data_IF_529017397684
#
_entry.id   IF_529017397684
#
_cell.length_a   1.000
_cell.length_b   1.000
_cell.length_c   1.000
_cell.angle_alpha   90.00
_cell.angle_beta   90.00
_cell.angle_gamma   90.00
#
_symmetry.space_group_name_H-M   'P 1'
#
loop_
_entity.id
_entity.type
_entity.pdbx_description
1 polymer ?
#
# COMPACT_ATOMS: atom_id res chain seq x y z
N UNK A 1 -7.63 -4.24 2.44
CA UNK A 1 -6.45 -3.66 1.31
C UNK A 1 -7.43 -4.83 -0.25
N UNK A 2 -7.06 -4.27 -1.25
CA UNK A 2 -7.53 -4.58 -2.57
C UNK A 2 -6.43 -4.61 -2.95
N UNK A 3 -6.49 -5.27 -4.16
CA UNK A 3 -5.54 -4.69 -5.64
C UNK A 3 -6.34 -3.71 -6.36
N UNK A 4 -5.46 -3.15 -7.21
CA UNK A 4 -5.56 -2.04 -7.73
C UNK A 4 -6.37 -2.92 -9.03
N UNK A 5 -7.41 -2.61 -9.72
CA UNK A 5 -7.47 -3.06 -10.93
C UNK A 5 -7.07 -2.62 -12.22
N UNK A 6 -6.22 -3.49 -13.16
CA UNK A 6 -5.15 -3.49 -14.30
C UNK A 6 -6.03 -2.52 -14.88
N UNK A 7 -5.59 -1.51 -15.34
CA UNK A 7 -5.80 -0.64 -16.72
C UNK A 7 -4.57 -0.72 -17.74
N UNK A 8 -5.31 -1.19 -18.62
CA UNK A 8 -4.66 -1.00 -20.31
C UNK A 8 -3.26 -1.24 -20.36
N UNK A 9 -2.69 -2.54 -19.82
CA UNK A 9 -1.33 -2.64 -20.20
C UNK A 9 -1.17 -3.46 -21.76
N UNK A 10 -0.34 -3.42 -22.48
CA UNK A 10 0.27 -4.45 -23.13
C UNK A 10 1.22 -5.33 -22.37
N UNK A 11 1.06 -6.20 -21.72
CA UNK A 11 2.27 -7.74 -21.74
C UNK A 11 2.67 -7.60 -22.79
N UNK A 12 4.25 -7.33 -22.31
CA UNK A 12 5.32 -8.09 -23.46
C UNK A 12 5.13 -9.48 -23.75
N UNK A 13 4.78 -10.00 -24.88
CA UNK A 13 4.82 -11.01 -25.48
C UNK A 13 6.16 -11.90 -24.02
N UNK A 14 5.86 -12.93 -23.22
CA UNK A 14 6.93 -13.69 -22.79
C UNK A 14 7.94 -14.59 -23.74
N UNK A 15 8.98 -14.18 -24.31
CA UNK A 15 10.02 -14.89 -24.78
C UNK A 15 10.51 -16.13 -23.77
N UNK A 16 10.79 -16.35 -22.53
CA UNK A 16 10.90 -17.09 -21.76
C UNK A 16 9.89 -18.05 -21.01
N UNK A 17 10.19 -19.36 -20.56
CA UNK A 17 9.51 -19.96 -19.74
C UNK A 17 9.58 -19.97 -18.20
N UNK A 18 10.44 -18.87 -17.97
CA UNK A 18 11.00 -18.88 -16.23
C UNK A 18 9.71 -17.93 -15.35
N UNK A 19 9.75 -18.11 -14.16
CA UNK A 19 8.43 -18.32 -13.56
C UNK A 19 8.52 -16.22 -13.45
N UNK A 20 7.68 -15.61 -13.49
CA UNK A 20 7.23 -14.17 -12.83
C UNK A 20 7.28 -13.97 -11.23
N UNK A 21 7.70 -13.60 -10.71
CA UNK A 21 7.99 -13.20 -9.25
C UNK A 21 7.04 -11.96 -8.78
N UNK A 22 6.44 -12.29 -8.37
CA UNK A 22 5.32 -10.85 -7.84
C UNK A 22 6.14 -10.55 -6.65
N UNK A 23 5.79 -9.15 -6.40
CA UNK A 23 6.55 -8.08 -5.33
C UNK A 23 4.94 -7.01 -4.95
N UNK A 24 4.38 -7.53 -4.12
CA UNK A 24 3.37 -6.92 -3.45
C UNK A 24 4.16 -6.01 -2.96
N UNK A 25 3.88 -4.53 -3.11
CA UNK A 25 3.83 -3.25 -2.51
C UNK A 25 2.87 -2.80 -1.39
N UNK A 26 3.11 -2.62 -0.19
CA UNK A 26 2.37 -2.32 0.77
C UNK A 26 2.80 -0.90 1.43
N UNK A 27 2.02 0.01 1.22
CA UNK A 27 2.74 1.64 2.10
C UNK A 27 1.95 2.23 3.19
N UNK A 28 2.36 2.47 4.02
CA UNK A 28 1.99 3.62 4.92
C UNK A 28 1.21 4.92 3.94
N UNK A 29 1.45 5.27 3.52
CA UNK A 29 0.73 6.91 3.21
C UNK A 29 -0.10 6.12 1.86
N UNK A 30 -1.00 7.04 1.62
CA UNK A 30 -2.03 6.86 0.50
C UNK A 30 -1.96 7.62 -0.99
N UNK A 31 -1.03 8.51 -0.93
CA UNK A 31 -0.19 9.86 -1.74
C UNK A 31 0.97 9.44 -2.46
N UNK A 32 1.81 9.98 -2.12
CA UNK A 32 2.83 10.01 -2.61
C UNK A 32 3.92 8.87 -2.89
N UNK A 33 3.70 7.59 -2.09
CA UNK A 33 4.21 6.53 -2.21
C UNK A 33 3.64 6.11 -3.19
N UNK A 34 2.16 5.74 -3.11
CA UNK A 34 1.45 5.48 -4.40
C UNK A 34 1.70 6.07 -5.60
N UNK A 35 1.81 7.05 -5.66
CA UNK A 35 2.01 8.05 -6.90
C UNK A 35 3.61 7.47 -7.41
N UNK A 36 4.17 6.90 -6.58
CA UNK A 36 5.70 7.33 -7.48
C UNK A 36 6.13 5.54 -8.17
N UNK A 37 5.47 4.71 -7.04
CA UNK A 37 5.24 3.27 -7.36
C UNK A 37 4.87 2.77 -8.83
N UNK A 38 3.45 3.73 -8.42
CA UNK A 38 2.54 3.67 -10.43
C UNK A 38 3.44 4.03 -11.27
N UNK A 39 3.99 5.13 -10.54
CA UNK A 39 5.14 5.77 -11.74
C UNK A 39 6.11 4.75 -12.06
N UNK A 40 6.69 4.01 -11.25
CA UNK A 40 7.53 2.87 -11.20
C UNK A 40 7.27 1.72 -12.48
N UNK A 41 6.02 1.30 -11.90
CA UNK A 41 5.21 0.14 -12.43
C UNK A 41 5.15 0.66 -14.16
N UNK A 42 4.68 1.66 -14.57
CA UNK A 42 4.13 2.90 -15.55
C UNK A 42 5.34 2.78 -16.44
N UNK A 43 6.60 3.25 -15.87
CA UNK A 43 7.71 3.10 -16.59
C UNK A 43 8.70 1.74 -16.53
N UNK A 44 8.02 1.15 -16.27
CA UNK A 44 9.32 0.04 -15.95
C UNK A 44 10.54 -0.67 -16.86
N UNK A 45 10.17 -0.17 -17.96
CA UNK A 45 10.93 -0.52 -19.29
C UNK A 45 12.17 0.27 -19.38
N UNK A 46 11.42 1.68 -19.09
CA UNK A 46 12.59 2.89 -19.16
C UNK A 46 13.57 2.46 -17.87
N UNK A 47 13.18 2.16 -16.38
CA UNK A 47 13.75 2.13 -15.55
C UNK A 47 14.60 1.17 -15.41
N UNK A 48 14.59 0.16 -16.34
CA UNK A 48 15.31 -1.15 -16.31
C UNK A 48 14.61 -2.15 -15.04
N UNK A 49 13.28 -2.22 -14.83
CA UNK A 49 12.76 -3.42 -14.52
C UNK A 49 12.86 -4.88 -14.94
N UNK A 50 13.16 -6.16 -14.52
CA UNK A 50 13.13 -7.02 -14.91
C UNK A 50 11.69 -7.27 -15.71
N UNK A 51 11.85 -8.01 -16.31
CA UNK A 51 10.47 -7.96 -17.49
C UNK A 51 9.60 -9.48 -16.52
N UNK A 52 10.67 -10.16 -16.08
CA UNK A 52 10.25 -11.06 -14.79
C UNK A 52 9.62 -10.80 -13.26
N UNK A 53 9.37 -9.23 -13.18
CA UNK A 53 8.77 -8.86 -12.41
C UNK A 53 7.50 -8.38 -12.21
N UNK A 54 6.73 -8.58 -11.61
CA UNK A 54 5.54 -8.24 -11.38
C UNK A 54 5.34 -7.26 -9.95
N UNK A 55 5.21 -5.87 -10.57
CA UNK A 55 4.80 -5.03 -9.11
C UNK A 55 3.46 -5.37 -8.88
N UNK A 56 3.05 -5.43 -7.90
CA UNK A 56 1.31 -5.04 -7.27
C UNK A 56 1.52 -4.20 -6.32
N UNK A 57 1.07 -3.28 -6.14
CA UNK A 57 0.44 -2.29 -5.42
C UNK A 57 -1.08 -3.11 -4.69
N UNK A 58 -0.80 -2.95 -3.49
CA UNK A 58 -2.14 -3.10 -2.32
C UNK A 58 -2.26 -1.92 -1.90
N UNK A 59 -3.57 -1.73 -2.25
CA UNK A 59 -4.30 -0.14 -1.94
C UNK A 59 -5.29 -0.64 -0.75
N UNK A 60 -5.16 0.05 0.38
CA UNK A 60 -6.22 0.30 1.15
C UNK A 60 -7.53 0.21 0.99
N UNK A 61 -8.02 -0.20 1.79
CA UNK A 61 -9.82 -0.72 1.61
C UNK A 61 -10.52 0.57 2.63
N UNK A 62 -11.51 0.91 1.99
CA UNK A 62 -12.18 2.38 2.71
C UNK A 62 -11.91 2.44 3.83
N UNK A 63 -12.17 1.46 4.76
CA UNK A 63 -11.86 1.47 6.63
C UNK A 63 -10.88 1.69 6.43
N UNK A 64 -9.86 1.16 6.20
CA UNK A 64 -8.24 1.07 6.45
C UNK A 64 -7.74 2.59 5.94
N UNK A 65 -8.42 3.59 5.21
CA UNK A 65 -7.99 4.76 4.84
C UNK A 65 -8.00 5.76 6.49
N UNK A 66 -6.40 6.11 6.23
CA UNK A 66 -6.02 7.19 7.60
C UNK A 66 -5.58 6.16 8.22
N UNK A 67 -5.00 5.30 8.30
CA UNK A 67 -4.16 4.37 9.10
C UNK A 67 -2.30 4.51 9.16
N UNK A 68 -1.99 5.65 10.26
CA UNK A 68 -0.86 5.54 10.18
C UNK A 68 -0.02 4.95 10.98
N UNK A 69 -0.34 3.16 11.36
CA UNK A 69 0.34 2.84 11.85
C UNK A 69 0.62 1.47 11.42
N UNK A 70 2.26 1.47 11.37
CA UNK A 70 2.89 0.70 10.24
C UNK A 70 2.81 -0.87 10.94
N UNK A 71 2.66 -1.09 12.40
CA UNK A 71 1.87 -2.76 12.93
C UNK A 71 0.80 -3.13 12.42
N UNK A 72 -0.03 -2.08 12.68
CA UNK A 72 -1.49 -2.25 12.02
C UNK A 72 -1.64 -2.87 10.92
N UNK A 73 -1.20 -1.95 10.23
CA UNK A 73 -0.95 -2.69 8.40
C UNK A 73 -0.50 -3.73 8.48
N UNK A 74 0.58 -4.06 9.15
CA UNK A 74 1.62 -5.39 8.61
C UNK A 74 0.48 -6.64 9.09
N UNK A 75 -0.23 -6.59 10.15
CA UNK A 75 -1.15 -7.40 10.66
C UNK A 75 -2.88 -7.51 9.45
N UNK A 76 -2.80 -6.72 9.24
CA UNK A 76 -4.16 -6.28 8.05
C UNK A 76 -3.55 -7.28 6.96
N UNK A 77 -1.87 -6.92 6.31
CA UNK A 77 -1.22 -7.59 5.18
C UNK A 77 -1.53 -9.16 5.38
N UNK A 78 -1.33 -9.56 6.41
CA UNK A 78 -0.90 -11.01 7.34
C UNK A 78 -1.98 -11.61 6.58
N UNK A 79 -3.14 -11.06 7.63
CA UNK A 79 -4.41 -11.54 7.16
C UNK A 79 -4.89 -11.62 5.77
N UNK A 80 -4.93 -10.65 5.11
CA UNK A 80 -4.99 -10.61 3.42
C UNK A 80 -4.68 -11.54 2.98
N UNK A 81 -3.26 -12.15 2.83
CA UNK A 81 -2.21 -13.05 3.01
C UNK A 81 -2.90 -14.45 3.20
N UNK A 82 -3.39 -14.52 4.32
CA UNK A 82 -3.90 -15.85 4.59
C UNK A 82 -5.43 -16.12 4.30
N UNK A 83 -6.23 -15.25 3.85
CA UNK A 83 -7.77 -14.80 3.40
C UNK A 83 -7.28 -15.49 1.84
N UNK A 84 -6.20 -15.27 1.38
CA UNK A 84 -6.02 -15.85 -0.04
C UNK A 84 -5.32 -17.26 -0.27
N UNK A 85 -4.72 -17.31 0.77
CA UNK A 85 -4.56 -18.52 1.14
C UNK A 85 -5.34 -20.18 1.33
N UNK A 86 -6.28 -19.23 2.16
CA UNK A 86 -7.28 -20.52 2.66
C UNK A 86 -8.56 -19.89 1.73
N UNK A 87 -8.69 -18.94 1.38
CA UNK A 87 -10.11 -18.12 0.45
C UNK A 87 -11.02 -18.02 1.45
N UNK A 88 -11.10 -18.62 2.93
CA UNK A 88 -11.69 -18.36 3.78
C UNK A 88 -11.47 -16.50 4.04
N UNK A 89 -12.76 -15.66 4.46
CA UNK A 89 -12.88 -13.78 4.33
C UNK A 89 -13.48 -14.51 5.90
N UNK A 90 -13.05 -12.99 6.90
CA UNK A 90 -13.81 -12.73 7.79
C UNK A 90 -15.28 -12.15 7.30
N UNK A 91 -16.53 -12.03 8.16
CA UNK A 91 -17.45 -10.83 7.64
C UNK A 91 -17.26 -9.81 7.98
N UNK A 92 -16.17 -9.18 8.48
CA UNK A 92 -15.39 -7.89 8.13
C UNK A 92 -14.98 -7.43 6.97
N UNK A 93 -14.00 -8.56 6.70
CA UNK A 93 -13.23 -8.62 5.22
C UNK A 93 -14.02 -8.72 3.84
N UNK A 94 -15.41 -9.26 4.38
CA UNK A 94 -16.28 -9.63 3.33
C UNK A 94 -16.87 -8.76 2.77
N UNK A 95 -17.46 -7.76 3.75
CA UNK A 95 -18.59 -6.39 3.67
C UNK A 95 -17.46 -5.61 3.30
N UNK A 96 -16.15 -4.98 3.58
CA UNK A 96 -15.30 -4.48 3.20
C UNK A 96 -15.02 -4.49 1.94
N UNK A 97 -15.02 -5.73 0.90
CA UNK A 97 -14.79 -5.90 -0.14
C UNK A 97 -15.93 -5.21 -1.29
N UNK A 98 -16.99 -5.33 -0.57
CA UNK A 98 -18.44 -5.08 -1.07
C UNK A 98 -18.60 -3.59 -1.27
N UNK A 99 -18.16 -3.09 0.12
CA UNK A 99 -17.97 -1.61 -0.08
C UNK A 99 -17.30 -0.81 -0.98
N UNK A 100 -15.53 -1.41 -0.98
CA UNK A 100 -14.83 -0.95 -2.01
C UNK A 100 -15.88 -1.70 -3.73
N UNK A 101 -16.26 -2.25 -3.86
CA UNK A 101 -16.65 -2.90 -5.50
C UNK A 101 -17.83 -2.27 -5.67
N UNK A 102 -19.04 -1.58 -4.30
CA UNK A 102 -19.38 -0.45 -4.37
C UNK A 102 -18.96 1.40 -5.20
N UNK A 103 -18.20 1.38 -4.18
CA UNK A 103 -17.35 2.52 -4.53
C UNK A 103 -16.77 2.93 -5.77
N UNK A 104 -15.48 1.46 -5.86
CA UNK A 104 -15.18 1.46 -7.51
C UNK A 104 -15.98 1.44 -8.62
N UNK A 105 -17.04 1.05 -8.41
CA UNK A 105 -18.46 0.84 -9.44
C UNK A 105 -19.30 1.96 -9.41
N UNK A 106 -18.86 3.08 -8.34
CA UNK A 106 -19.77 4.33 -8.97
C UNK A 106 -21.21 4.28 -8.74
N UNK A 107 -21.33 3.19 -7.83
CA UNK A 107 -22.55 2.86 -7.49
C UNK A 107 -23.20 3.25 -5.74
N UNK A 108 -22.52 4.17 -5.12
CA UNK A 108 -22.12 4.47 -3.85
C UNK A 108 -21.41 5.76 -3.90
N UNK A 109 -21.61 6.89 -3.33
CA UNK A 109 -20.40 8.09 -3.02
C UNK A 109 -21.12 8.49 -1.74
N UNK A 110 -19.98 9.85 -1.65
CA UNK A 110 -20.23 10.46 -0.33
C UNK A 110 -21.28 11.59 -0.64
N UNK A 111 -21.78 11.56 -1.94
CA UNK A 111 -23.25 12.20 -1.90
C UNK A 111 -24.47 11.20 -1.82
N UNK A 112 -24.48 9.99 -2.04
CA UNK A 112 -25.71 9.14 -2.24
C UNK A 112 -26.42 9.19 -1.02
N UNK A 113 -27.57 9.02 -0.74
CA UNK A 113 -28.26 8.43 0.31
C UNK A 113 -27.78 7.82 1.55
N UNK A 114 -27.04 6.92 1.07
CA UNK A 114 -26.01 6.01 2.19
C UNK A 114 -24.67 5.57 1.56
N UNK A 115 -23.96 6.58 2.63
CA UNK A 115 -22.55 6.75 2.61
C UNK A 115 -21.70 4.67 2.55
N UNK A 116 -20.52 4.45 2.54
CA UNK A 116 -19.71 3.80 2.72
C UNK A 116 -19.97 2.87 3.84
N UNK A 117 -20.01 3.79 5.02
CA UNK A 117 -20.64 3.33 6.72
C UNK A 117 -22.07 3.01 6.83
N UNK A 118 -22.65 3.66 6.24
CA UNK A 118 -23.98 3.35 6.43
C UNK A 118 -24.46 2.13 5.64
N UNK A 119 -23.83 1.91 4.42
CA UNK A 119 -23.69 0.21 3.41
C UNK A 119 -23.03 -0.96 4.80
N UNK A 120 -21.76 -0.50 5.03
CA UNK A 120 -21.39 -1.55 5.97
C UNK A 120 -22.01 -2.43 7.27
N UNK A 121 -22.80 -0.89 7.70
CA UNK A 121 -23.47 -1.45 8.83
C UNK A 121 -24.67 -2.01 8.72
N UNK A 122 -25.43 -1.65 7.59
CA UNK A 122 -26.67 -2.86 6.85
C UNK A 122 -26.31 -4.06 6.92
N UNK A 123 -25.00 -4.10 5.76
CA UNK A 123 -24.57 -5.23 5.35
C UNK A 123 -24.18 -6.20 6.66
N UNK A 124 -23.60 -5.23 7.85
CA UNK A 124 -23.38 -6.10 9.54
C UNK A 124 -24.73 -6.54 9.95
N UNK A 125 -25.16 -5.62 10.23
CA UNK A 125 -26.81 -6.24 10.66
C UNK A 125 -27.45 -7.22 10.03
N UNK A 126 -27.23 -7.43 8.89
CA UNK A 126 -27.92 -8.70 8.63
C UNK A 126 -26.95 -9.50 8.12
N UNK A 127 -25.92 -10.13 8.34
CA UNK A 127 -25.03 -11.03 8.84
C UNK A 127 -25.30 -11.12 10.43
N UNK A 128 -25.35 -10.25 11.13
CA UNK A 128 -25.71 -10.73 12.68
C UNK A 128 -27.20 -11.55 12.78
N UNK A 129 -27.95 -10.92 12.14
CA UNK A 129 -29.79 -10.91 12.59
C UNK A 129 -29.92 -12.33 11.49
N UNK A 130 -29.81 -12.28 10.40
CA UNK A 130 -30.41 -13.59 9.57
C UNK A 130 -28.98 -14.61 9.35
N UNK A 131 -27.89 -14.68 9.71
CA UNK A 131 -26.71 -15.31 9.62
C UNK A 131 -26.13 -15.87 10.85
N UNK A 132 -26.71 -14.88 12.06
CA UNK A 132 -25.91 -15.13 13.36
C UNK A 132 -24.68 -15.06 13.19
N UNK A 133 -23.89 -14.22 12.56
CA UNK A 133 -22.44 -14.08 12.55
C UNK A 133 -22.29 -12.65 12.68
N UNK A 134 -21.02 -12.77 13.12
CA UNK A 134 -20.26 -11.24 14.14
C UNK A 134 -19.11 -11.40 13.06
N UNK A 135 -18.53 -9.94 13.22
CA UNK A 135 -17.32 -9.37 12.15
C UNK A 135 -16.35 -10.77 12.42
N UNK A 136 -15.92 -10.95 12.90
CA UNK A 136 -14.51 -12.11 13.41
C UNK A 136 -15.24 -13.37 12.76
N UNK A 137 -16.63 -13.61 12.47
CA UNK A 137 -16.54 -15.22 12.07
C UNK A 137 -16.43 -15.33 10.76
N UNK A 138 -16.30 -16.42 10.28
CA UNK A 138 -15.46 -16.76 8.91
C UNK A 138 -16.60 -16.84 7.77
N UNK A 139 -16.70 -17.08 6.64
CA UNK A 139 -17.48 -16.53 5.24
C UNK A 139 -17.16 -18.23 4.41
N UNK A 140 -17.40 -19.14 4.90
CA UNK A 140 -17.10 -20.30 3.83
C UNK A 140 -17.51 -20.19 2.30
N UNK A 141 -18.37 -20.02 2.06
CA UNK A 141 -18.97 -19.95 0.69
C UNK A 141 -19.39 -18.28 0.75
N UNK A 142 -18.23 -17.99 -0.46
CA UNK A 142 -18.54 -16.39 -0.85
C UNK A 142 -19.78 -16.14 -1.79
N UNK A 143 -19.82 -17.11 -2.92
CA UNK A 143 -20.73 -16.90 -3.88
C UNK A 143 -22.31 -16.63 -2.72
N UNK A 144 -22.83 -17.86 -1.88
CA UNK A 144 -23.63 -17.71 -1.70
C UNK A 144 -23.56 -16.49 -0.46
N UNK A 145 -22.87 -15.98 0.10
CA UNK A 145 -22.62 -14.86 0.96
C UNK A 145 -22.85 -13.16 0.31
N UNK A 146 -22.03 -13.32 -0.94
CA UNK A 146 -22.35 -12.19 -2.03
C UNK A 146 -23.63 -12.18 -2.80
N UNK A 147 -24.75 -12.98 -3.02
CA UNK A 147 -25.37 -13.42 -3.13
C UNK A 147 -26.66 -12.89 -2.27
N UNK A 148 -26.65 -13.11 -0.67
CA UNK A 148 -27.11 -12.58 0.30
C UNK A 148 -27.24 -11.22 0.72
N UNK A 149 -25.70 -10.55 0.66
CA UNK A 149 -25.67 -9.07 0.36
C UNK A 149 -26.06 -8.62 -0.64
N UNK A 150 -26.05 -8.58 -1.72
CA UNK A 150 -26.94 -8.44 -2.96
C UNK A 150 -28.49 -8.14 -2.50
N UNK A 151 -28.75 -9.39 -2.30
CA UNK A 151 -30.49 -9.07 -1.90
C UNK A 151 -30.84 -8.47 -0.93
N UNK A 152 -29.91 -8.27 0.27
CA UNK A 152 -29.89 -7.08 1.44
C UNK A 152 -29.74 -5.76 0.54
N UNK A 153 -29.16 -5.07 0.12
CA UNK A 153 -28.59 -4.46 -0.66
C UNK A 153 -29.85 -4.21 -1.27
N UNK A 154 -30.39 -4.92 -2.36
CA UNK A 154 -31.40 -4.71 -3.30
C UNK A 154 -32.66 -3.71 -2.45
N UNK A 155 -33.08 -4.65 -1.42
CA UNK A 155 -34.43 -4.79 -0.47
C UNK A 155 -34.32 -3.57 0.51
N UNK A 156 -33.29 -2.91 1.02
CA UNK A 156 -32.77 -1.60 1.66
C UNK A 156 -32.46 -0.37 1.51
N UNK A 157 -31.13 -0.83 0.06
CA UNK A 157 -30.78 0.45 -0.52
C UNK A 157 -31.26 0.62 -2.25
N UNK A 158 -31.71 -0.12 -2.81
CA UNK A 158 -32.42 -0.14 -3.95
C UNK A 158 -31.35 -0.12 -5.40
N UNK A 159 -30.51 -1.17 -4.72
CA UNK A 159 -28.98 -1.52 -5.75
C UNK A 159 -29.37 -2.81 -6.66
N UNK A 160 -29.72 -2.65 -7.81
CA UNK A 160 -30.26 -3.60 -8.65
C UNK A 160 -28.93 -4.03 -9.70
N UNK A 161 -27.51 -3.25 -9.75
CA UNK A 161 -27.03 -3.12 -11.66
C UNK A 161 -25.98 -4.08 -10.81
N UNK A 162 -25.47 -4.71 -9.40
CA UNK A 162 -24.65 -5.22 -9.01
C UNK A 162 -24.02 -6.79 -9.15
N UNK A 163 -25.11 -7.96 -8.96
CA UNK A 163 -25.31 -9.03 -8.52
C UNK A 163 -24.55 -9.81 -9.50
N UNK A 164 -24.08 -9.92 -10.23
CA UNK A 164 -23.64 -11.39 -11.14
C UNK A 164 -21.85 -10.84 -11.91
N UNK A 165 -21.93 -9.17 -10.88
CA UNK A 165 -20.40 -8.76 -11.05
C UNK A 165 -20.10 -8.85 -9.86
N UNK A 166 -20.07 -8.74 -8.86
CA UNK A 166 -19.80 -8.45 -7.03
C UNK A 166 -18.44 -10.08 -7.53
N UNK A 167 -19.63 -11.22 -7.51
CA UNK A 167 -18.82 -12.63 -7.50
C UNK A 167 -17.22 -12.49 -7.77
N UNK A 168 -17.38 -11.98 -9.13
CA UNK A 168 -15.94 -12.06 -10.04
C UNK A 168 -15.22 -10.63 -9.25
N UNK A 169 -15.51 -9.72 -8.84
CA UNK A 169 -14.76 -8.60 -8.41
C UNK A 169 -13.60 -9.12 -6.91
N UNK A 170 -14.65 -10.02 -6.61
CA UNK A 170 -14.60 -10.71 -4.89
C UNK A 170 -13.16 -12.00 -5.62
N UNK A 171 -13.61 -12.81 -6.56
CA UNK A 171 -12.15 -13.35 -6.89
C UNK A 171 -10.92 -12.73 -7.62
N UNK A 172 -11.29 -11.66 -8.31
CA UNK A 172 -10.25 -11.05 -8.70
C UNK A 172 -9.53 -10.56 -7.27
N UNK A 173 -10.14 -10.02 -6.12
CA UNK A 173 -9.56 -9.64 -5.01
C UNK A 173 -8.36 -11.02 -4.43
N UNK A 174 -9.17 -11.91 -5.22
CA UNK A 174 -8.00 -12.69 -4.17
C UNK A 174 -6.35 -12.77 -4.78
N UNK A 175 -5.62 -12.20 -3.79
CA UNK A 175 -4.01 -12.76 -4.80
C UNK A 175 -3.28 -14.06 -4.21
N UNK A 176 -2.70 -14.58 -5.37
CA UNK A 176 -2.03 -15.55 -5.06
C UNK A 176 -0.67 -15.58 -4.97
N UNK A 177 -0.42 -16.31 -3.69
CA UNK A 177 1.24 -15.53 -3.37
C UNK A 177 1.69 -17.06 -2.90
N UNK A 178 2.89 -16.77 -3.95
CA UNK A 178 3.80 -18.16 -3.86
C UNK A 178 5.24 -17.99 -2.58
N UNK A 179 4.80 -18.38 -1.62
CA UNK A 179 5.49 -18.31 0.18
C UNK A 179 6.91 -18.62 -0.69
N UNK A 180 8.34 -17.97 -0.24
CA UNK A 180 9.81 -18.56 -0.21
C UNK A 180 9.81 -18.03 -2.42
N UNK A 181 9.07 -17.72 -2.96
CA UNK A 181 9.21 -17.12 -4.41
C UNK A 181 8.95 -15.77 -4.41
N UNK A 182 7.59 -15.44 -4.10
CA UNK A 182 7.43 -13.88 -4.21
C UNK A 182 7.64 -12.89 -3.19
N UNK A 183 7.32 -11.56 -3.40
CA UNK A 183 7.54 -10.94 -2.03
C UNK A 183 6.93 -9.96 -1.27
N UNK A 184 6.48 -9.77 -0.43
CA UNK A 184 5.71 -8.97 0.43
C UNK A 184 6.69 -7.71 0.45
N UNK A 185 6.49 -6.26 0.05
CA UNK A 185 7.36 -5.13 0.60
C UNK A 185 6.33 -4.10 1.01
N UNK A 186 6.88 -4.21 2.34
CA UNK A 186 6.25 -3.10 3.70
C UNK A 186 7.24 -1.70 3.36
N UNK A 187 6.47 -0.93 2.88
CA UNK A 187 7.13 0.50 2.48
C UNK A 187 6.10 1.74 3.76
N UNK A 188 7.01 1.89 4.68
CA UNK A 188 6.80 2.68 5.55
C UNK A 188 7.32 4.02 6.12
N UNK A 189 7.17 5.16 6.93
CA UNK A 189 8.09 6.29 7.29
C UNK A 189 8.13 5.87 8.64
N UNK A 190 9.40 6.24 8.81
CA UNK A 190 9.74 6.48 10.49
C UNK A 190 8.76 6.72 11.20
N UNK A 191 8.59 8.01 10.98
CA UNK A 191 8.09 9.56 11.86
C UNK A 191 8.01 8.73 13.40
N UNK A 192 9.18 9.73 13.94
CA UNK A 192 9.51 9.70 15.34
C UNK A 192 8.72 9.48 16.39
N UNK A 193 7.08 10.23 16.19
CA UNK A 193 5.93 10.26 17.06
C UNK A 193 4.77 9.13 16.73
N UNK A 194 5.28 8.66 15.28
CA UNK A 194 3.86 7.56 15.23
C UNK A 194 4.09 6.22 15.60
N UNK A 195 5.50 5.81 15.23
CA UNK A 195 6.45 4.23 14.77
C UNK A 195 6.92 4.37 16.11
N UNK A 196 6.45 4.40 17.53
CA UNK A 196 6.55 4.43 18.82
C UNK A 196 7.47 3.26 19.15
N UNK A 197 8.88 3.12 19.69
CA UNK A 197 10.00 2.30 19.92
C UNK A 197 9.78 2.35 21.50
N UNK A 198 9.01 2.26 22.34
CA UNK A 198 8.86 2.48 23.69
C UNK A 198 8.98 1.31 24.47
N UNK A 199 9.49 0.97 25.57
CA UNK A 199 10.04 -0.54 26.36
C UNK A 199 9.10 -1.09 26.54
N UNK A 200 7.28 -0.71 26.60
CA UNK A 200 5.98 -1.31 26.29
C UNK A 200 5.37 -1.50 25.36
N UNK A 201 5.75 -0.57 23.72
CA UNK A 201 4.86 -0.84 23.08
C UNK A 201 6.50 -0.48 21.72
N UNK A 202 7.01 -1.20 21.95
CA UNK A 202 7.53 -1.52 20.47
C UNK A 202 7.23 -1.98 19.52
N UNK A 203 6.92 -0.96 18.51
CA UNK A 203 6.24 -1.25 17.34
C UNK A 203 6.99 -1.79 16.32
N UNK A 204 8.14 -0.94 16.47
CA UNK A 204 8.96 -1.03 15.56
C UNK A 204 9.82 -2.31 15.44
N UNK A 205 10.16 -2.71 16.71
CA UNK A 205 10.69 -4.39 16.96
C UNK A 205 9.70 -5.54 16.12
N UNK A 206 8.41 -5.05 16.34
CA UNK A 206 7.08 -6.28 15.95
C UNK A 206 7.54 -6.02 15.01
N UNK A 207 7.39 -4.60 13.86
CA UNK A 207 7.14 -5.12 12.48
C UNK A 207 8.82 -5.26 12.07
N UNK A 208 9.56 -5.38 12.27
CA UNK A 208 11.06 -5.88 12.11
C UNK A 208 11.18 -7.22 12.20
N UNK A 209 10.86 -7.78 13.26
CA UNK A 209 10.74 -9.28 13.49
C UNK A 209 9.94 -9.88 12.87
N UNK A 210 8.19 -9.58 12.66
CA UNK A 210 7.44 -10.01 11.64
C UNK A 210 7.65 -10.00 10.48
N UNK A 211 8.39 -9.24 9.82
CA UNK A 211 9.09 -8.80 8.51
C UNK A 211 10.26 -10.31 8.40
N UNK A 212 11.19 -10.51 9.11
CA UNK A 212 11.85 -11.16 8.95
C UNK A 212 11.61 -12.79 8.87
N UNK A 213 10.57 -12.56 9.72
CA UNK A 213 10.33 -14.13 10.24
C UNK A 213 9.09 -14.59 9.03
N UNK A 214 8.68 -13.71 8.50
CA UNK A 214 7.99 -13.95 7.22
C UNK A 214 8.49 -13.77 5.82
N UNK A 215 9.63 -13.57 5.92
CA UNK A 215 10.74 -12.84 4.79
C UNK A 215 9.88 -11.63 3.99
N UNK A 216 9.34 -11.26 4.15
CA UNK A 216 8.92 -9.68 3.98
C UNK A 216 9.96 -8.70 4.00
N UNK A 217 9.80 -8.40 3.01
CA UNK A 217 10.83 -7.12 2.98
C UNK A 217 10.48 -6.01 3.65
N UNK A 218 11.05 -4.99 4.77
CA UNK A 218 10.73 -3.83 5.37
C UNK A 218 11.68 -2.98 4.94
N UNK A 219 11.00 -2.00 4.08
CA UNK A 219 11.77 -0.98 3.38
C UNK A 219 10.88 0.64 4.42
N UNK A 220 11.89 1.38 4.59
CA UNK A 220 11.90 2.78 5.92
C UNK A 220 12.43 4.16 4.80
N UNK A 221 11.43 4.80 5.02
CA UNK A 221 12.27 6.27 4.71
C UNK A 221 12.34 7.02 5.97
N UNK A 222 13.49 7.69 6.58
CA UNK A 222 13.54 8.66 8.11
C UNK A 222 13.83 9.47 7.83
N UNK A 223 13.75 11.26 7.60
CA UNK A 223 11.90 11.14 8.09
C UNK A 223 11.04 10.58 7.62
N UNK A 224 10.89 10.68 6.15
CA UNK A 224 9.46 10.52 5.99
C UNK A 224 9.96 10.58 3.71
N UNK A 225 8.73 10.51 3.51
CA UNK A 225 9.15 9.97 2.32
C UNK A 225 9.39 10.70 1.28
N UNK A 226 9.16 12.08 1.31
CA UNK A 226 9.72 13.48 1.05
C UNK A 226 11.42 13.70 0.83
N UNK A 227 12.15 12.79 2.03
CA UNK A 227 13.50 12.69 1.96
C UNK A 227 13.90 11.56 0.42
N UNK A 228 13.14 10.47 0.68
CA UNK A 228 13.62 9.90 -0.24
C UNK A 228 13.25 10.48 -2.04
N UNK A 229 12.53 11.09 -2.38
CA UNK A 229 12.49 12.07 -3.04
C UNK A 229 13.14 13.00 -3.56
N UNK A 230 14.33 14.04 -2.29
CA UNK A 230 14.73 14.42 -2.44
C UNK A 230 16.36 13.56 -2.71
N UNK A 231 16.36 12.72 -2.64
CA UNK A 231 17.50 11.59 -2.96
C UNK A 231 18.05 11.75 -4.31
N UNK A 232 16.93 12.23 -5.19
CA UNK A 232 17.19 11.92 -6.84
C UNK A 232 17.48 13.47 -7.04
N UNK A 233 18.15 14.26 -6.17
CA UNK A 233 18.97 15.33 -6.18
C UNK A 233 20.27 15.43 -5.49
N UNK A 234 21.62 15.56 -6.12
CA UNK A 234 22.68 15.81 -5.15
C UNK A 234 22.62 16.94 -4.52
N UNK A 235 21.62 18.15 -4.33
CA UNK A 235 22.05 18.96 -3.27
C UNK A 235 21.25 18.08 -2.09
N UNK A 236 20.83 17.36 -2.09
CA UNK A 236 20.19 16.61 -0.71
C UNK A 236 21.96 16.33 0.10
N UNK A 237 22.62 16.42 -0.28
CA UNK A 237 24.17 15.88 0.32
C UNK A 237 24.68 17.35 1.12
N UNK A 238 24.33 18.26 0.47
CA UNK A 238 24.89 19.61 1.24
C UNK A 238 23.85 20.05 1.93
N UNK A 239 22.57 19.45 2.15
CA UNK A 239 21.91 19.88 3.31
C UNK A 239 22.33 19.71 4.52
N UNK A 240 21.54 20.33 5.60
CA UNK A 240 21.60 20.59 7.10
C UNK A 240 21.15 18.38 7.26
N UNK A 241 21.91 17.41 8.00
CA UNK A 241 21.34 16.78 8.23
C UNK A 241 20.71 16.22 9.34
N UNK A 242 21.23 17.20 10.62
CA UNK A 242 19.72 17.28 11.72
C UNK A 242 19.27 17.86 11.25
N UNK A 243 18.89 19.15 10.26
CA UNK A 243 17.33 19.64 9.89
C UNK A 243 16.65 18.10 9.45
N UNK A 244 16.98 17.89 8.63
CA UNK A 244 16.28 16.37 7.72
C UNK A 244 16.12 15.67 8.91
N UNK A 245 17.14 15.26 9.73
CA UNK A 245 16.17 13.97 10.98
C UNK A 245 15.42 14.63 11.47
N UNK A 246 15.40 15.58 12.44
CA UNK A 246 14.26 16.51 13.03
C UNK A 246 12.69 16.71 12.50
N UNK A 247 13.07 17.09 11.24
CA UNK A 247 11.91 17.76 10.09
C UNK A 247 10.75 18.66 10.69
N UNK A 248 11.59 19.36 10.95
CA UNK A 248 10.82 20.49 12.18
C UNK A 248 9.73 21.30 10.44
N UNK A 249 8.70 21.81 11.57
CA UNK A 249 7.53 21.94 10.57
C UNK A 249 8.05 23.57 10.86
N UNK A 250 8.01 24.02 9.27
CA UNK A 250 8.62 25.50 8.24
C UNK A 250 7.07 26.25 8.38
N UNK A 251 6.20 25.23 8.06
CA UNK A 251 4.74 26.47 8.08
C UNK A 251 3.82 25.25 8.83
N UNK A 252 2.15 26.22 9.21
CA UNK A 252 1.64 25.22 9.48
C UNK A 252 1.42 23.87 8.53
N UNK A 253 1.68 23.73 7.00
CA UNK A 253 1.10 23.08 6.68
C UNK A 253 2.43 22.40 6.54
N UNK A 254 3.54 22.76 6.27
CA UNK A 254 5.22 21.78 5.67
C UNK A 254 5.99 21.61 6.67
N UNK A 255 6.75 20.14 6.67
CA UNK A 255 7.74 20.52 7.26
C UNK A 255 9.07 20.40 6.01
N UNK A 256 10.53 20.32 6.81
CA UNK A 256 11.51 20.84 6.39
C UNK A 256 12.06 19.54 5.01
N UNK A 257 11.77 18.83 4.87
CA UNK A 257 12.23 17.98 4.08
C UNK A 257 11.54 18.05 2.55
N UNK A 258 9.81 18.10 2.88
CA UNK A 258 8.82 19.09 1.82
C UNK A 258 9.43 20.63 1.50
N UNK A 259 9.56 21.26 2.30
CA UNK A 259 10.41 22.71 2.02
C UNK A 259 11.46 22.54 0.98
N UNK A 260 12.54 21.92 1.70
CA UNK A 260 14.05 21.78 0.27
C UNK A 260 13.48 20.92 -0.90
N UNK A 261 12.50 19.84 -0.57
CA UNK A 261 12.16 18.99 -2.09
C UNK A 261 11.25 20.26 -2.98
N UNK A 262 10.64 20.92 -2.69
CA UNK A 262 9.88 22.12 -3.55
C UNK A 262 11.42 23.12 -3.84
N UNK A 263 12.29 22.86 -3.30
CA UNK A 263 13.29 23.94 -4.19
C UNK A 263 13.76 22.92 -5.35
N UNK A 264 14.27 22.21 -5.04
CA UNK A 264 14.73 21.62 -5.92
C UNK A 264 14.21 20.64 -6.79
N UNK A 265 12.70 20.78 -6.80
CA UNK A 265 11.63 20.12 -7.63
C UNK A 265 10.66 21.36 -7.74
N UNK A 266 10.62 22.51 -8.33
CA UNK A 266 9.72 23.04 -8.48
C UNK A 266 7.98 22.60 -9.52
N UNK A 267 7.36 22.63 -8.87
CA UNK A 267 5.63 22.38 -9.34
C UNK A 267 5.07 20.83 -8.68
N UNK A 268 6.36 20.35 -7.28
CA UNK A 268 6.04 19.74 -6.53
C UNK A 268 4.74 19.77 -5.96
N UNK A 269 3.86 18.76 -5.43
CA UNK A 269 2.97 18.52 -5.05
C UNK A 269 2.46 17.49 -4.23
N UNK A 270 1.86 17.46 -3.04
CA UNK A 270 1.91 15.83 -2.60
C UNK A 270 0.63 14.56 -3.67
N UNK A 271 -0.45 15.59 -4.09
CA UNK A 271 -1.27 15.03 -5.21
C UNK A 271 -0.42 14.82 -6.75
N UNK A 272 0.59 15.89 -6.74
CA UNK A 272 1.37 15.56 -8.40
C UNK A 272 2.91 15.44 -7.66
N UNK A 273 3.70 14.42 -7.54
CA UNK A 273 4.93 13.84 -7.34
C UNK A 273 5.97 14.74 -8.61
N UNK A 274 5.46 15.19 -9.66
CA UNK A 274 6.51 15.44 -11.32
C UNK A 274 6.93 14.07 -11.47
N UNK A 275 6.65 12.89 -11.17
CA UNK A 275 7.06 11.53 -11.61
C UNK A 275 8.37 11.48 -13.12
N UNK A 276 7.45 12.15 -13.91
CA UNK A 276 8.79 11.94 -15.47
C UNK A 276 10.19 12.83 -14.77
N UNK A 277 10.25 14.00 -14.11
CA UNK A 277 11.47 14.15 -13.32
C UNK A 277 12.21 13.25 -12.62
N UNK A 278 11.74 12.51 -11.35
CA UNK A 278 11.94 12.02 -10.89
C UNK A 278 12.40 10.43 -11.13
N UNK A 279 11.78 9.90 -12.47
CA UNK A 279 12.26 8.24 -13.37
C UNK A 279 13.45 8.74 -14.05
N UNK A 280 13.95 9.96 -14.41
CA UNK A 280 15.49 10.25 -14.99
C UNK A 280 16.14 10.47 -13.71
N UNK A 281 16.09 10.61 -12.76
CA UNK A 281 17.24 10.09 -11.59
C UNK A 281 16.89 9.36 -10.86
N UNK A 282 16.32 8.63 -10.87
CA UNK A 282 16.50 7.31 -10.07
C UNK A 282 17.71 6.13 -9.72
N UNK A 283 18.56 6.57 -10.81
CA UNK A 283 19.80 6.07 -10.39
C UNK A 283 20.80 6.78 -9.39
N UNK A 284 20.45 8.35 -9.66
CA UNK A 284 21.08 9.01 -8.45
C UNK A 284 20.38 9.08 -7.53
N UNK A 285 19.14 8.90 -7.09
CA UNK A 285 18.41 8.24 -6.06
C UNK A 285 19.32 7.10 -4.84
N UNK A 286 19.59 6.27 -6.05
CA UNK A 286 20.04 4.37 -5.25
C UNK A 286 21.31 5.35 -5.24
N UNK A 287 22.35 5.87 -5.55
CA UNK A 287 23.77 6.54 -5.77
C UNK A 287 23.48 7.24 -4.22
N UNK A 288 22.64 8.38 -3.74
CA UNK A 288 22.59 9.81 -2.89
C UNK A 288 22.42 8.97 -1.93
N UNK A 289 21.72 7.45 -1.97
CA UNK A 289 20.89 6.78 -0.58
C UNK A 289 22.25 6.41 0.16
N UNK A 290 23.21 5.89 -0.70
CA UNK A 290 24.61 5.19 0.18
C UNK A 290 25.08 6.38 0.74
N UNK A 291 25.11 7.38 0.71
CA UNK A 291 25.73 8.39 1.79
C UNK A 291 24.61 9.26 3.22
N UNK A 292 23.66 8.38 3.28
CA UNK A 292 22.91 7.70 4.10
C UNK A 292 22.70 6.71 4.64
N UNK A 293 21.75 6.54 5.83
CA UNK A 293 21.36 4.99 6.56
C UNK A 293 20.81 3.87 5.51
N UNK A 294 21.35 2.87 5.44
CA UNK A 294 20.27 1.97 4.46
C UNK A 294 20.24 0.70 5.50
N UNK A 295 21.12 1.04 6.72
CA UNK A 295 20.54 -0.23 7.55
C UNK A 295 19.39 -0.68 7.98
N UNK A 296 18.43 -1.32 8.66
CA UNK A 296 16.82 -0.83 9.21
C UNK A 296 17.10 -1.01 10.60
N UNK A 297 18.05 -1.25 11.27
CA UNK A 297 19.01 -1.15 12.78
C UNK A 297 19.31 -0.20 12.74
N UNK A 298 19.54 1.08 11.69
CA UNK A 298 20.23 2.56 12.18
C UNK A 298 19.28 3.25 11.45
N UNK A 299 18.49 2.77 10.81
CA UNK A 299 17.25 3.56 10.23
C UNK A 299 15.79 3.76 11.12
N UNK A 300 16.04 3.26 12.49
CA UNK A 300 15.36 3.47 13.58
C UNK A 300 15.35 4.98 14.32
N UNK A 301 17.30 5.31 14.17
CA UNK A 301 17.27 6.53 14.55
C UNK A 301 17.84 7.60 13.63
N UNK A 302 18.60 6.86 12.55
CA UNK A 302 19.61 7.90 11.90
C UNK A 302 18.87 8.20 10.67
N UNK A 303 18.82 9.20 9.95
CA UNK A 303 18.80 9.72 8.20
C UNK A 303 18.90 8.76 8.05
N UNK A 304 18.21 8.18 7.16
CA UNK A 304 18.02 7.30 5.62
C UNK A 304 16.96 7.13 5.20
N UNK A 305 17.24 5.86 3.87
CA UNK A 305 16.43 5.19 3.21
C UNK A 305 17.10 3.85 3.00
N UNK A 306 16.41 2.68 2.93
CA UNK A 306 16.42 1.77 1.90
C UNK A 306 15.34 1.24 0.47
N UNK A 307 15.11 2.37 0.10
CA UNK A 307 13.65 2.46 -1.31
C UNK A 307 14.86 1.92 -2.12
N UNK A 308 15.98 2.66 -2.34
CA UNK A 308 16.97 2.16 -3.51
C UNK A 308 17.01 0.79 -3.77
N UNK A 309 17.73 -0.01 -2.19
CA UNK A 309 17.69 -1.58 -2.19
C UNK A 309 16.22 -2.23 -2.96
N UNK A 310 15.25 -1.37 -2.67
CA UNK A 310 13.82 -2.11 -3.23
C UNK A 310 14.00 -2.16 -4.54
N UNK A 311 14.38 -0.90 -5.09
CA UNK A 311 14.58 -0.82 -6.81
C UNK A 311 15.76 -1.31 -7.72
N UNK A 312 16.63 -1.48 -6.49
CA UNK A 312 17.51 -2.31 -7.17
C UNK A 312 16.92 -3.42 -7.12
N UNK A 313 16.87 -4.48 -5.82
CA UNK A 313 16.15 -5.52 -6.04
C UNK A 313 14.72 -5.88 -7.78
N UNK A 314 14.31 -4.74 -7.57
CA UNK A 314 13.27 -4.90 -8.97
C UNK A 314 14.23 -4.60 -10.64
N UNK A 315 15.29 -4.24 -10.54
CA UNK A 315 16.06 -3.77 -11.54
C UNK A 315 16.78 -5.28 -11.64
N UNK A 316 16.96 -5.75 -11.21
CA UNK A 316 17.92 -7.31 -10.73
C UNK A 316 17.45 -9.17 -10.57
N UNK A 317 16.04 -9.06 -10.60
CA UNK A 317 15.23 -9.84 -10.05
C UNK A 317 14.59 -10.51 -11.07
#
# INVERSE_FOLDING_TARGET
>A
MRIQKPFGQRKRIKTSSEAVKKYFLVFEGDETEVQYFEGIHLHRDEIGISPLIEIRPLLRSYNEQGWSNPKKLLNRVMEYIDEGKTGILTVNSFINKVVDYLLENQLISNKSLYNADDIYHILLQYFRTKERKKESDPIENIEKASQKAMLCLKKKVNIVKAVDTLSNYLKNQNITYAEGFDKVCLIVDRDKHSFVSYPNNDQYEYVKNTCEAYGYGFYLTNPCFEFWLLLHFDEVLDMNPNKLLENPKVTSKRRYAEEELRKVLPGYQKNDIQFQILKNRINNAIKNEKFFCEDIDGLKSNIGSNIGLLITELKTG
#
